data_IF_865341685603
#
_entry.id   IF_865341685603
#
_cell.length_a   1.000
_cell.length_b   1.000
_cell.length_c   1.000
_cell.angle_alpha   90.00
_cell.angle_beta   90.00
_cell.angle_gamma   90.00
#
_symmetry.space_group_name_H-M   'P 1'
#
loop_
_entity.id
_entity.type
_entity.pdbx_description
1 polymer ?
#
# COMPACT_ATOMS: atom_id res chain seq x y z
N UNK A 1 -32.23 11.31 19.10
CA UNK A 1 -31.33 9.53 19.13
C UNK A 1 -30.04 9.59 18.96
N UNK A 2 -29.24 9.54 20.88
CA UNK A 2 -27.87 9.72 20.61
C UNK A 2 -27.14 8.57 20.52
N UNK A 3 -26.15 9.00 19.28
CA UNK A 3 -25.62 7.97 18.29
C UNK A 3 -24.13 7.27 19.13
N UNK A 4 -24.10 6.13 20.17
CA UNK A 4 -23.18 5.93 20.63
C UNK A 4 -22.40 4.98 19.77
N UNK A 5 -21.84 5.33 18.48
CA UNK A 5 -20.88 4.61 17.66
C UNK A 5 -19.50 4.38 18.20
N UNK A 6 -19.30 3.97 19.10
CA UNK A 6 -17.88 3.68 19.69
C UNK A 6 -17.10 3.09 18.11
N UNK A 7 -15.95 4.27 18.13
CA UNK A 7 -15.05 3.96 17.22
C UNK A 7 -15.05 2.36 17.09
N UNK A 8 -14.67 2.00 15.69
CA UNK A 8 -14.24 0.23 15.68
C UNK A 8 -12.90 0.11 15.50
N UNK A 9 -12.17 0.13 16.60
CA UNK A 9 -11.15 -0.59 16.80
C UNK A 9 -10.88 -1.98 15.77
N UNK A 10 -10.15 -2.16 15.21
CA UNK A 10 -9.69 -3.78 14.79
C UNK A 10 -10.67 -3.68 13.20
N UNK A 11 -11.41 -1.91 12.40
CA UNK A 11 -11.21 -1.98 10.94
C UNK A 11 -10.39 -2.13 9.95
N UNK A 12 -11.00 -3.15 8.69
CA UNK A 12 -9.82 -3.39 8.24
C UNK A 12 -9.62 -2.22 7.00
N UNK A 13 -8.61 -1.89 7.33
CA UNK A 13 -7.85 -0.14 6.38
C UNK A 13 -7.47 -1.17 4.52
N UNK A 14 -7.77 -0.16 3.60
CA UNK A 14 -7.70 -1.05 1.86
C UNK A 14 -6.38 -0.02 1.77
N UNK A 15 -5.12 -0.45 1.97
CA UNK A 15 -3.88 0.74 1.15
C UNK A 15 -3.70 0.24 -0.09
N UNK A 16 -3.67 1.12 -0.85
CA UNK A 16 -3.18 0.87 -2.82
C UNK A 16 -2.27 1.76 -2.27
N UNK A 17 -1.07 1.23 -3.03
CA UNK A 17 0.11 1.72 -3.48
C UNK A 17 0.45 1.94 -5.13
N UNK A 18 0.56 3.12 -5.66
CA UNK A 18 0.41 3.05 -6.97
C UNK A 18 1.98 3.97 -7.53
N UNK A 19 2.69 3.24 -8.64
CA UNK A 19 3.93 3.97 -8.89
C UNK A 19 3.25 4.01 -10.30
N UNK A 20 3.73 6.16 -10.38
CA UNK A 20 3.87 6.23 -12.32
C UNK A 20 5.00 6.73 -12.70
N UNK A 21 5.27 5.50 -13.57
CA UNK A 21 6.75 5.42 -14.43
C UNK A 21 6.74 6.61 -15.30
N UNK A 22 5.62 7.43 -15.85
CA UNK A 22 5.56 8.69 -16.83
C UNK A 22 6.24 9.69 -16.02
N UNK A 23 5.91 10.15 -14.55
CA UNK A 23 5.93 11.07 -13.71
C UNK A 23 7.14 10.60 -12.77
N UNK A 24 7.47 9.46 -12.13
CA UNK A 24 8.61 8.93 -11.61
C UNK A 24 8.07 9.27 -10.15
N UNK A 25 6.97 8.81 -10.05
CA UNK A 25 6.44 9.27 -8.37
C UNK A 25 5.58 8.09 -8.41
N UNK A 26 5.27 7.94 -6.61
CA UNK A 26 4.81 7.07 -6.08
C UNK A 26 3.35 7.71 -5.28
N UNK A 27 2.62 7.23 -5.00
CA UNK A 27 1.22 7.54 -4.24
C UNK A 27 0.94 6.40 -3.04
N UNK A 28 0.16 6.60 -2.25
CA UNK A 28 -0.15 5.89 -1.09
C UNK A 28 -1.58 6.17 -1.06
N UNK A 29 -3.11 5.38 -1.15
CA UNK A 29 -4.21 5.75 -0.61
C UNK A 29 -4.76 4.70 0.54
N UNK A 30 -5.65 5.46 0.86
CA UNK A 30 -6.41 4.60 2.12
C UNK A 30 -7.59 4.95 1.61
N UNK A 31 -8.20 3.53 1.74
CA UNK A 31 -9.92 3.74 1.27
C UNK A 31 -9.94 4.50 -0.10
N UNK A 32 -10.51 5.42 -0.98
CA UNK A 32 -10.45 5.93 -2.04
C UNK A 32 -9.89 7.48 -2.01
N UNK A 33 -9.26 8.33 -0.80
CA UNK A 33 -8.22 9.12 -0.23
C UNK A 33 -6.75 9.18 -0.42
N UNK A 34 -6.48 9.60 -1.27
CA UNK A 34 -5.13 9.63 -1.14
C UNK A 34 -3.81 10.29 -0.11
N UNK A 35 -3.59 9.42 0.37
CA UNK A 35 -2.69 9.78 1.92
C UNK A 35 -1.20 10.92 0.96
N UNK A 36 -1.39 12.38 1.39
CA UNK A 36 -0.45 13.07 1.68
C UNK A 36 -0.20 13.42 0.01
N UNK A 37 1.01 14.06 -0.49
CA UNK A 37 0.87 14.68 -1.95
C UNK A 37 1.89 13.14 -2.45
N UNK A 38 1.70 12.92 -3.73
CA UNK A 38 2.57 12.10 -4.61
C UNK A 38 4.31 12.57 -4.26
N UNK A 39 5.22 11.57 -4.03
CA UNK A 39 6.61 11.77 -3.89
C UNK A 39 7.33 11.13 -5.05
N UNK A 40 8.25 11.74 -5.33
CA UNK A 40 9.43 11.29 -6.06
C UNK A 40 9.69 10.12 -5.79
N UNK A 41 9.86 9.18 -7.06
CA UNK A 41 10.22 7.68 -6.22
C UNK A 41 11.24 7.57 -7.69
N UNK A 42 12.76 6.60 -6.89
CA UNK A 42 13.39 6.16 -8.23
C UNK A 42 13.11 4.59 -7.71
N UNK A 43 13.04 3.59 -8.76
CA UNK A 43 12.70 1.99 -8.77
C UNK A 43 13.97 1.67 -8.66
N UNK A 44 14.19 0.53 -7.50
CA UNK A 44 15.05 -0.50 -7.62
C UNK A 44 14.75 -1.50 -7.60
N UNK A 45 14.87 -2.35 -8.81
CA UNK A 45 14.51 -3.14 -9.08
C UNK A 45 15.26 -4.55 -7.76
N UNK A 46 13.87 -5.06 -7.22
CA UNK A 46 14.55 -6.32 -6.05
C UNK A 46 14.92 -7.80 -6.45
N UNK A 47 16.14 -7.85 -6.64
CA UNK A 47 16.43 -9.39 -7.10
C UNK A 47 15.88 -10.62 -6.14
N UNK A 48 15.04 -10.26 -5.08
CA UNK A 48 14.25 -11.78 -4.67
C UNK A 48 12.71 -11.81 -4.75
N UNK A 49 12.24 -12.60 -3.76
CA UNK A 49 10.92 -13.08 -4.09
C UNK A 49 9.87 -11.59 -3.88
N UNK A 50 9.01 -11.82 -3.54
CA UNK A 50 7.41 -10.77 -3.53
C UNK A 50 7.02 -10.92 -2.17
N UNK A 51 7.40 -10.38 -1.40
CA UNK A 51 7.13 -10.19 0.28
C UNK A 51 5.93 -9.49 1.14
N UNK A 52 5.14 -10.02 1.65
CA UNK A 52 4.29 -8.74 2.63
C UNK A 52 4.52 -9.14 3.77
N UNK A 53 4.18 -8.21 4.80
CA UNK A 53 4.40 -7.83 5.96
C UNK A 53 5.80 -8.29 6.44
N UNK A 54 6.56 -8.40 5.56
CA UNK A 54 8.26 -7.91 6.67
C UNK A 54 9.07 -7.04 5.58
N UNK A 55 10.30 -6.61 5.67
CA UNK A 55 11.13 -6.34 5.00
C UNK A 55 12.35 -7.27 4.58
N UNK A 56 13.25 -7.17 3.88
CA UNK A 56 14.41 -7.73 3.52
C UNK A 56 16.11 -6.87 3.79
N UNK A 57 16.35 -6.31 4.71
CA UNK A 57 17.39 -5.86 4.69
C UNK A 57 18.55 -6.64 5.62
N UNK A 58 19.95 -6.54 4.67
CA UNK A 58 21.20 -6.64 4.79
C UNK A 58 21.50 -8.04 4.72
N UNK A 59 20.92 -8.98 4.33
CA UNK A 59 20.87 -10.29 4.20
C UNK A 59 19.58 -11.12 5.11
N UNK A 60 18.97 -10.60 5.33
CA UNK A 60 18.26 -10.65 6.55
C UNK A 60 16.33 -10.28 6.49
N UNK A 61 15.30 -11.24 6.98
CA UNK A 61 14.06 -10.47 6.76
C UNK A 61 14.08 -9.77 8.60
N UNK A 62 13.28 -8.41 8.29
CA UNK A 62 13.02 -7.54 9.19
C UNK A 62 11.80 -7.07 9.21
N UNK A 63 11.66 -5.81 9.81
CA UNK A 63 10.48 -5.12 9.55
C UNK A 63 9.07 -6.00 9.75
N UNK A 64 8.88 -7.15 10.39
CA UNK A 64 7.80 -7.58 10.77
C UNK A 64 6.31 -6.84 11.13
N UNK A 65 5.64 -6.65 9.91
CA UNK A 65 4.60 -5.78 10.77
C UNK A 65 3.05 -6.79 11.52
N UNK A 66 2.61 -6.33 12.26
CA UNK A 66 1.95 -7.25 13.31
C UNK A 66 0.97 -6.96 12.79
N UNK A 67 -0.07 -7.02 11.82
CA UNK A 67 -1.45 -6.88 11.48
C UNK A 67 -1.64 -7.83 10.85
N UNK A 68 -3.07 -8.21 10.61
CA UNK A 68 -3.79 -9.22 9.76
C UNK A 68 -3.36 -8.61 8.71
N UNK A 69 -3.52 -9.48 7.39
CA UNK A 69 -3.25 -8.94 5.59
C UNK A 69 -4.08 -9.85 5.30
N UNK A 70 -5.03 -9.39 3.81
CA UNK A 70 -5.99 -10.56 3.23
C UNK A 70 -6.24 -9.29 1.97
N UNK A 71 -6.77 -10.55 0.90
CA UNK A 71 -7.15 -9.60 -0.58
C UNK A 71 -5.73 -8.65 -0.95
N UNK A 72 -4.85 -9.50 -1.30
CA UNK A 72 -3.65 -8.91 -1.84
C UNK A 72 -3.97 -8.92 -3.58
N UNK A 73 -3.51 -8.07 -4.03
CA UNK A 73 -3.78 -8.27 -5.32
C UNK A 73 -2.86 -6.99 -6.05
N UNK A 74 -2.03 -7.37 -7.29
CA UNK A 74 -0.67 -7.05 -7.53
C UNK A 74 -1.12 -6.97 -9.09
N UNK A 75 -1.08 -5.59 -9.35
CA UNK A 75 -1.09 -5.01 -11.19
C UNK A 75 0.40 -4.86 -11.71
N UNK A 76 0.21 -4.87 -12.96
CA UNK A 76 1.52 -4.65 -13.40
C UNK A 76 0.96 -3.65 -14.79
N UNK A 77 1.64 -2.63 -14.90
CA UNK A 77 1.54 -1.20 -15.35
C UNK A 77 0.64 -0.25 -15.03
N UNK A 78 1.18 0.74 -15.47
CA UNK A 78 -0.37 2.20 -14.71
C UNK A 78 -1.67 1.93 -14.79
N UNK A 79 -1.91 1.62 -13.36
CA UNK A 79 -3.51 1.24 -13.31
C UNK A 79 -4.00 2.89 -13.99
N UNK A 80 -5.12 3.14 -14.21
CA UNK A 80 -5.03 4.30 -15.48
C UNK A 80 -6.63 4.79 -14.77
N UNK A 81 -7.57 4.22 -13.75
CA UNK A 81 -8.28 4.91 -13.06
C UNK A 81 -8.36 4.25 -12.08
N UNK A 82 -8.97 4.78 -10.83
CA UNK A 82 -9.71 4.46 -9.72
C UNK A 82 -10.87 3.52 -9.43
N UNK A 83 -10.97 3.30 -10.54
CA UNK A 83 -12.69 2.22 -10.76
C UNK A 83 -12.10 1.05 -10.97
N UNK A 84 -10.48 0.58 -11.25
CA UNK A 84 -10.38 -0.87 -11.28
C UNK A 84 -9.63 -1.10 -9.81
N UNK A 85 -9.86 -0.42 -8.91
CA UNK A 85 -9.36 -0.66 -7.42
C UNK A 85 -10.20 -1.90 -6.97
#
# INVERSE_FOLDING_TARGET
MVSDEVAALDSPVRLTGIYDSVYGTISLYLGYGQNGDAKAFTVQLGSGDFAIGKGFTNGTWKHYLPARVSEVRLWAGAMASPEQV
#
